data_IF_313345879952
#
_entry.id   IF_313345879952
#
_cell.length_a   1.000
_cell.length_b   1.000
_cell.length_c   1.000
_cell.angle_alpha   90.00
_cell.angle_beta   90.00
_cell.angle_gamma   90.00
#
_symmetry.space_group_name_H-M   'P 1'
#
loop_
_entity.id
_entity.type
_entity.pdbx_description
1 polymer ?
#
# COMPACT_ATOMS: atom_id res chain seq x y z
N UNK A 1 -0.09 -6.16 -2.92
CA UNK A 1 -0.14 -6.68 -4.17
C UNK A 1 -1.34 -6.54 -5.21
N UNK A 2 -1.87 -5.78 -6.20
CA UNK A 2 -2.43 -6.77 -6.95
C UNK A 2 -2.15 -6.50 -8.41
N UNK A 3 -2.06 -7.61 -8.86
CA UNK A 3 -1.77 -7.78 -10.77
C UNK A 3 -3.10 -8.51 -11.14
N UNK A 4 -2.96 -7.67 -12.30
CA UNK A 4 -4.21 -7.99 -13.51
C UNK A 4 -3.86 -8.41 -14.54
N UNK A 5 -3.38 -9.78 -15.38
CA UNK A 5 -3.50 -10.10 -16.95
C UNK A 5 -4.57 -9.47 -17.74
N UNK A 6 -4.28 -9.05 -18.31
CA UNK A 6 -5.56 -8.12 -19.25
C UNK A 6 -5.84 -9.11 -20.10
N UNK A 7 -5.06 -10.14 -20.99
CA UNK A 7 -4.61 -11.11 -21.63
C UNK A 7 -5.49 -12.46 -21.50
N UNK A 8 -5.63 -12.91 -20.03
CA UNK A 8 -5.78 -14.05 -19.46
C UNK A 8 -7.24 -13.23 -18.97
N UNK A 9 -7.38 -12.20 -18.58
CA UNK A 9 -8.61 -11.68 -17.56
C UNK A 9 -8.48 -12.27 -16.12
N UNK A 10 -7.56 -12.42 -15.62
CA UNK A 10 -7.01 -13.65 -14.01
C UNK A 10 -6.31 -12.39 -13.37
N UNK A 11 -7.31 -11.67 -11.98
CA UNK A 11 -6.51 -11.08 -11.10
C UNK A 11 -6.38 -11.67 -10.25
N UNK A 12 -5.09 -11.39 -9.45
CA UNK A 12 -4.59 -11.87 -8.13
C UNK A 12 -4.36 -10.83 -7.24
N UNK A 13 -4.57 -10.65 -6.11
CA UNK A 13 -3.70 -10.08 -4.96
C UNK A 13 -3.01 -10.83 -4.08
N UNK A 14 -2.00 -10.54 -4.19
CA UNK A 14 -0.49 -10.70 -2.86
C UNK A 14 -1.11 -10.03 -1.82
N UNK A 15 -1.01 -10.90 -0.56
CA UNK A 15 -0.65 -10.21 0.40
C UNK A 15 -0.16 -10.43 1.04
N UNK A 16 1.29 -9.32 1.37
CA UNK A 16 2.60 -9.41 1.89
C UNK A 16 2.68 -9.09 3.44
N UNK A 17 1.22 -9.04 4.17
CA UNK A 17 1.33 -8.42 5.82
C UNK A 17 1.94 -9.67 6.45
N UNK A 18 2.53 -9.27 7.42
CA UNK A 18 3.29 -10.52 8.27
C UNK A 18 2.24 -11.32 8.95
N UNK A 19 2.54 -12.90 9.10
CA UNK A 19 1.27 -13.46 9.90
C UNK A 19 1.82 -13.27 11.32
N UNK A 20 1.37 -12.74 12.34
CA UNK A 20 1.82 -12.94 13.91
C UNK A 20 1.26 -13.73 13.89
N UNK A 21 2.68 -15.09 14.70
CA UNK A 21 1.40 -16.25 15.40
C UNK A 21 0.80 -15.77 16.50
N UNK A 22 -0.15 -16.39 16.99
CA UNK A 22 -1.46 -16.12 17.74
C UNK A 22 -0.61 -16.59 19.53
N UNK A 23 0.58 -17.21 19.66
CA UNK A 23 0.88 -17.42 20.84
C UNK A 23 2.02 -16.45 21.43
N UNK A 24 2.64 -15.28 20.46
CA UNK A 24 3.30 -14.54 20.89
C UNK A 24 2.82 -13.58 22.10
N UNK A 25 1.46 -13.07 21.22
CA UNK A 25 0.46 -12.40 22.33
C UNK A 25 0.03 -12.76 23.46
N UNK A 26 0.36 -14.23 23.38
CA UNK A 26 -0.68 -14.69 24.85
C UNK A 26 0.70 -15.01 25.96
N UNK A 27 2.08 -14.99 25.30
CA UNK A 27 3.48 -15.19 26.11
C UNK A 27 3.52 -14.09 26.71
N UNK A 28 3.08 -12.71 26.41
CA UNK A 28 4.26 -11.53 26.45
C UNK A 28 3.38 -10.75 27.21
N UNK A 29 2.22 -11.23 28.23
CA UNK A 29 1.87 -10.50 29.49
C UNK A 29 1.35 -8.96 28.82
N UNK A 30 1.06 -8.59 27.98
CA UNK A 30 0.74 -7.22 27.76
C UNK A 30 1.59 -6.40 27.67
N UNK A 31 2.47 -5.89 28.32
CA UNK A 31 3.28 -5.08 28.91
C UNK A 31 4.90 -5.13 27.75
N UNK A 32 5.47 -6.03 27.14
CA UNK A 32 6.43 -6.24 26.11
C UNK A 32 5.88 -6.14 24.93
N UNK A 33 5.42 -4.68 23.88
CA UNK A 33 4.82 -4.94 22.99
C UNK A 33 5.85 -4.67 22.23
N UNK A 34 7.15 -3.79 22.41
CA UNK A 34 8.45 -3.83 21.39
C UNK A 34 9.03 -4.65 20.57
N UNK A 35 8.72 -6.17 21.12
CA UNK A 35 10.03 -7.26 20.87
C UNK A 35 8.86 -8.02 19.77
N UNK A 36 7.21 -7.97 20.36
CA UNK A 36 6.73 -8.63 19.49
C UNK A 36 6.29 -7.92 18.09
N UNK A 37 6.35 -6.52 17.95
CA UNK A 37 6.49 -5.95 16.77
C UNK A 37 6.79 -6.07 15.32
N UNK A 38 8.75 -6.78 15.53
CA UNK A 38 9.40 -7.22 14.50
C UNK A 38 8.51 -8.25 13.64
N UNK A 39 8.23 -7.37 12.83
CA UNK A 39 7.45 -8.45 11.91
C UNK A 39 8.47 -9.12 10.82
N UNK A 40 8.66 -10.63 10.37
CA UNK A 40 9.23 -11.28 9.58
C UNK A 40 9.28 -10.61 8.44
N UNK A 41 10.57 -10.41 7.52
CA UNK A 41 10.92 -10.41 6.20
C UNK A 41 10.25 -10.10 5.21
N UNK A 42 8.82 -10.89 5.30
CA UNK A 42 7.80 -11.38 4.51
C UNK A 42 7.26 -10.53 2.91
N UNK A 43 7.83 -9.85 2.99
CA UNK A 43 7.64 -8.35 2.26
C UNK A 43 8.91 -9.26 0.86
N UNK A 44 9.87 -9.51 0.77
CA UNK A 44 10.83 -9.88 -0.03
C UNK A 44 10.90 -10.76 -0.60
N UNK A 45 10.11 -12.13 0.85
CA UNK A 45 9.92 -13.32 0.29
C UNK A 45 8.79 -13.17 -0.70
N UNK A 46 8.02 -12.52 -0.30
CA UNK A 46 6.66 -12.86 -1.22
C UNK A 46 7.00 -11.99 -2.81
N UNK A 47 7.57 -10.46 -2.84
CA UNK A 47 8.48 -10.30 -4.26
C UNK A 47 9.16 -11.29 -5.08
N UNK A 48 10.06 -12.13 -4.29
CA UNK A 48 11.00 -13.26 -4.79
C UNK A 48 10.03 -14.54 -5.45
N UNK A 49 8.71 -14.72 -4.67
CA UNK A 49 7.70 -15.90 -5.06
C UNK A 49 7.32 -14.86 -5.90
N UNK A 50 6.35 -13.50 -5.96
CA UNK A 50 5.94 -13.36 -7.32
C UNK A 50 6.74 -13.57 -8.33
N UNK A 51 8.06 -12.97 -8.36
CA UNK A 51 9.27 -13.25 -9.21
C UNK A 51 9.16 -14.76 -10.26
N UNK A 52 8.70 -15.63 -9.50
CA UNK A 52 8.93 -17.27 -9.82
C UNK A 52 8.10 -17.17 -10.47
N UNK A 53 6.61 -16.85 -10.26
CA UNK A 53 5.57 -16.81 -11.25
C UNK A 53 5.01 -15.64 -12.56
N UNK A 54 5.58 -14.52 -12.73
CA UNK A 54 5.79 -14.00 -13.62
C UNK A 54 6.93 -12.99 -14.01
N UNK A 55 8.09 -13.57 -13.17
CA UNK A 55 9.36 -12.78 -13.58
C UNK A 55 10.05 -13.58 -14.94
N UNK A 56 10.45 -12.53 -15.33
CA UNK A 56 10.88 -12.69 -16.87
C UNK A 56 12.68 -12.88 -16.76
N UNK A 57 13.06 -11.57 -16.25
CA UNK A 57 14.58 -11.17 -15.66
C UNK A 57 14.99 -12.61 -14.74
N UNK A 58 16.55 -12.80 -14.83
CA UNK A 58 16.61 -13.50 -13.60
C UNK A 58 17.02 -12.27 -12.26
N UNK A 59 16.40 -13.16 -11.16
CA UNK A 59 16.59 -12.50 -10.40
C UNK A 59 17.42 -11.45 -9.86
N UNK A 60 18.64 -12.21 -10.02
CA UNK A 60 19.47 -11.24 -9.69
C UNK A 60 20.07 -10.18 -10.45
N UNK A 61 19.32 -10.00 -11.75
CA UNK A 61 19.50 -8.47 -12.99
C UNK A 61 18.40 -7.72 -12.29
N UNK A 62 17.12 -8.17 -11.06
CA UNK A 62 16.16 -7.19 -10.97
C UNK A 62 17.06 -6.56 -9.35
N UNK A 63 17.55 -7.33 -8.56
CA UNK A 63 18.23 -6.92 -7.58
C UNK A 63 19.29 -6.13 -7.59
N UNK A 64 20.12 -6.03 -8.59
CA UNK A 64 21.07 -5.83 -8.72
C UNK A 64 21.35 -4.47 -8.66
N UNK A 65 20.29 -3.64 -9.30
CA UNK A 65 20.31 -1.70 -9.43
C UNK A 65 20.04 -1.57 -7.72
N UNK A 66 19.27 -2.18 -7.30
CA UNK A 66 19.49 -1.85 -5.47
C UNK A 66 20.87 -2.32 -4.65
N UNK A 67 21.07 -3.40 -5.35
CA UNK A 67 23.12 -3.56 -4.29
C UNK A 67 23.74 -2.29 -4.94
N UNK A 68 23.90 -2.28 -6.15
CA UNK A 68 24.72 -1.00 -6.36
C UNK A 68 24.41 0.51 -6.05
N UNK A 69 22.76 0.74 -6.11
CA UNK A 69 22.82 2.23 -5.11
C UNK A 69 22.67 1.73 -3.76
N UNK A 70 22.82 0.73 -2.91
CA UNK A 70 22.96 0.39 -1.82
C UNK A 70 24.61 0.94 -1.27
N UNK A 71 25.26 0.00 -1.87
CA UNK A 71 26.82 0.25 -1.60
C UNK A 71 27.32 1.39 -2.89
N UNK A 72 26.99 1.93 -3.78
CA UNK A 72 27.48 3.34 -4.51
C UNK A 72 27.04 4.23 -3.61
N UNK A 73 25.96 4.43 -3.16
CA UNK A 73 25.10 5.42 -2.78
C UNK A 73 24.27 6.36 -3.39
N UNK A 74 23.55 7.16 -3.01
CA UNK A 74 22.90 8.51 -3.74
C UNK A 74 22.54 9.64 -2.74
N UNK A 75 22.55 10.34 -3.68
CA UNK A 75 22.53 11.75 -3.09
C UNK A 75 20.93 12.12 -3.02
N UNK A 76 19.95 12.34 -1.99
CA UNK A 76 18.85 13.42 -1.75
C UNK A 76 18.50 14.65 -1.31
N UNK A 77 18.32 15.46 -1.39
CA UNK A 77 18.00 16.22 -0.31
C UNK A 77 16.64 16.71 0.72
N UNK A 78 15.79 15.58 0.05
CA UNK A 78 15.14 15.02 0.89
C UNK A 78 15.45 14.43 2.12
N UNK A 79 15.97 13.78 1.86
CA UNK A 79 16.27 12.70 3.09
C UNK A 79 17.20 13.56 4.32
N UNK A 80 17.30 14.50 3.77
CA UNK A 80 18.61 16.06 4.97
C UNK A 80 17.60 16.44 6.06
N UNK A 81 16.16 16.73 5.69
CA UNK A 81 15.58 17.02 6.04
C UNK A 81 14.40 16.18 7.32
N UNK A 82 14.44 14.82 6.37
CA UNK A 82 13.67 13.84 6.67
C UNK A 82 14.26 13.42 7.98
N UNK A 83 15.35 12.90 7.78
CA UNK A 83 16.06 12.29 8.86
C UNK A 83 17.00 12.70 10.13
N UNK A 84 16.54 14.28 10.27
CA UNK A 84 16.77 15.06 11.19
C UNK A 84 18.63 15.10 11.35
N UNK A 85 19.76 15.12 10.39
CA UNK A 85 20.85 14.92 10.07
C UNK A 85 21.81 14.28 11.22
N UNK A 86 21.32 13.84 12.31
CA UNK A 86 22.85 13.43 13.84
C UNK A 86 22.62 11.75 13.89
N UNK A 87 21.86 11.11 13.04
CA UNK A 87 21.52 9.95 13.97
C UNK A 87 21.84 8.64 13.56
N UNK A 88 21.69 8.48 12.14
CA UNK A 88 22.13 7.59 10.86
C UNK A 88 23.81 7.34 10.84
N UNK A 89 24.21 6.39 10.65
CA UNK A 89 25.27 6.05 10.30
C UNK A 89 25.43 6.16 8.61
N UNK A 90 25.25 7.14 8.56
CA UNK A 90 25.59 7.47 6.50
C UNK A 90 26.76 7.86 6.52
N UNK A 91 27.29 7.42 5.90
CA UNK A 91 29.39 7.84 5.84
C UNK A 91 28.72 8.51 4.60
N UNK A 92 29.25 10.21 5.39
CA UNK A 92 29.34 11.08 4.43
C UNK A 92 30.46 11.41 4.22
N UNK A 93 30.81 11.31 2.75
CA UNK A 93 31.80 11.57 2.24
C UNK A 93 31.64 13.52 1.69
N UNK A 94 32.71 14.02 2.73
CA UNK A 94 32.78 15.67 2.94
C UNK A 94 33.54 15.86 1.20
N UNK A 95 32.27 15.81 0.34
CA UNK A 95 32.73 16.89 -0.93
C UNK A 95 31.47 17.37 -1.70
N UNK A 96 31.08 18.72 -1.37
CA UNK A 96 30.37 19.55 -2.35
C UNK A 96 29.30 19.79 -0.98
N UNK A 97 29.03 19.40 -0.05
CA UNK A 97 28.33 19.79 0.46
C UNK A 97 26.99 18.74 0.62
N UNK A 98 27.32 17.99 -0.38
CA UNK A 98 26.34 16.96 -0.88
C UNK A 98 25.59 15.51 0.06
N UNK A 99 25.35 15.62 0.78
CA UNK A 99 25.00 14.21 1.70
C UNK A 99 24.90 12.61 0.83
N UNK A 100 26.07 11.91 0.59
CA UNK A 100 25.67 10.57 0.13
C UNK A 100 25.49 9.30 0.89
N UNK A 101 24.19 8.91 0.77
CA UNK A 101 23.79 8.12 1.75
C UNK A 101 23.96 6.29 0.83
N UNK A 102 25.17 5.49 2.06
CA UNK A 102 25.21 4.73 1.48
C UNK A 102 24.77 3.60 2.39
N UNK A 103 24.69 2.68 2.22
CA UNK A 103 24.37 1.03 3.15
C UNK A 103 24.72 -0.06 3.01
N UNK A 104 26.20 -0.17 3.28
CA UNK A 104 27.05 -1.48 2.78
C UNK A 104 26.43 -2.50 3.35
N UNK A 105 25.89 -2.62 4.88
CA UNK A 105 24.78 -3.74 5.79
C UNK A 105 23.83 -4.29 4.71
N UNK A 106 23.16 -3.35 4.18
CA UNK A 106 22.16 -3.55 3.25
C UNK A 106 22.82 -4.58 1.83
N UNK A 107 23.58 -3.87 1.24
CA UNK A 107 24.03 -3.98 0.02
C UNK A 107 24.19 -5.82 0.19
N UNK A 108 25.00 -5.99 1.35
CA UNK A 108 25.30 -7.52 1.65
C UNK A 108 24.85 -8.08 1.92
N UNK A 109 23.16 -7.95 2.29
CA UNK A 109 22.11 -8.36 2.47
C UNK A 109 21.34 -8.99 1.37
N UNK A 110 21.22 -7.71 1.00
CA UNK A 110 20.79 -7.85 -0.90
C UNK A 110 21.85 -8.94 -2.20
N UNK A 111 22.72 -9.14 -1.42
CA UNK A 111 23.91 -10.03 -2.25
C UNK A 111 23.30 -11.04 -2.13
N UNK A 112 23.49 -11.61 -0.32
CA UNK A 112 22.78 -13.04 0.27
C UNK A 112 21.96 -13.14 -0.95
N UNK A 113 20.82 -12.27 -0.83
CA UNK A 113 19.31 -12.90 -1.28
C UNK A 113 19.32 -12.88 -3.00
N UNK A 114 19.93 -12.31 -3.69
CA UNK A 114 20.55 -12.74 -5.26
C UNK A 114 21.18 -13.44 -5.10
N UNK A 115 21.84 -14.39 -4.63
CA UNK A 115 22.61 -15.48 -4.77
C UNK A 115 22.17 -16.84 -4.27
N UNK A 116 21.46 -16.88 -3.32
CA UNK A 116 21.04 -18.02 -2.51
C UNK A 116 19.68 -18.57 -2.44
N UNK A 117 18.77 -17.07 -3.47
CA UNK A 117 17.49 -17.19 -3.18
C UNK A 117 17.47 -17.07 -1.96
N UNK A 118 15.88 -16.94 -1.63
CA UNK A 118 15.52 -16.50 0.05
C UNK A 118 15.68 -17.75 0.58
N UNK A 119 16.15 -18.87 0.76
CA UNK A 119 16.51 -19.53 1.26
C UNK A 119 17.17 -19.70 2.81
N UNK A 120 18.33 -18.79 2.42
CA UNK A 120 18.70 -18.24 3.43
C UNK A 120 18.43 -17.46 4.74
N UNK A 121 17.02 -16.43 4.45
CA UNK A 121 16.37 -15.09 4.77
C UNK A 121 15.19 -16.56 5.92
N UNK A 122 14.89 -17.07 4.53
CA UNK A 122 13.68 -18.13 5.73
C UNK A 122 13.95 -19.44 6.73
N UNK A 123 15.13 -20.23 6.19
CA UNK A 123 15.88 -21.29 7.53
C UNK A 123 15.93 -20.44 8.56
N UNK A 124 16.42 -19.16 8.77
CA UNK A 124 16.51 -18.31 9.87
C UNK A 124 15.94 -17.83 10.83
N UNK A 125 14.05 -17.88 10.11
CA UNK A 125 13.18 -17.38 10.85
C UNK A 125 11.97 -18.21 10.54
N UNK A 126 12.13 -19.44 10.70
CA UNK A 126 10.53 -20.59 10.45
C UNK A 126 9.47 -19.81 10.00
N UNK A 127 9.53 -19.49 8.57
CA UNK A 127 8.63 -18.47 8.30
C UNK A 127 7.40 -19.22 7.51
N UNK A 128 7.44 -20.78 7.85
CA UNK A 128 6.40 -21.52 7.17
C UNK A 128 4.83 -21.05 6.96
N UNK A 129 4.54 -20.39 8.00
CA UNK A 129 2.91 -20.40 8.21
C UNK A 129 2.34 -19.66 7.20
N UNK A 130 2.93 -18.26 6.82
CA UNK A 130 2.64 -17.55 5.69
C UNK A 130 2.37 -18.16 4.43
N UNK A 131 3.04 -18.80 4.17
CA UNK A 131 3.21 -19.42 2.66
C UNK A 131 1.73 -19.92 1.74
N UNK A 132 1.11 -21.02 2.92
CA UNK A 132 -0.22 -21.69 2.10
C UNK A 132 -1.11 -20.25 1.91
N UNK A 133 -0.97 -19.13 2.47
CA UNK A 133 -2.07 -18.44 1.72
C UNK A 133 -1.47 -17.85 0.91
N UNK A 134 0.01 -17.31 0.38
CA UNK A 134 0.04 -16.56 -0.61
C UNK A 134 -0.46 -17.95 -1.83
N UNK A 135 0.17 -19.08 -1.75
CA UNK A 135 -0.70 -20.10 -2.48
C UNK A 135 -1.96 -19.91 -2.68
N UNK A 136 -2.64 -20.19 -1.74
CA UNK A 136 -4.25 -20.02 -2.15
C UNK A 136 -4.45 -18.75 -3.21
N UNK A 137 -4.24 -17.62 -2.74
CA UNK A 137 -4.12 -16.22 -3.41
C UNK A 137 -3.35 -16.29 -4.85
N UNK A 138 -3.09 -17.38 -5.38
CA UNK A 138 -2.82 -17.60 -6.72
C UNK A 138 -3.03 -18.60 -7.39
N UNK A 139 -3.76 -19.47 -6.53
CA UNK A 139 -4.50 -20.68 -7.77
C UNK A 139 -5.80 -19.95 -7.69
N UNK A 140 -6.18 -18.76 -7.50
CA UNK A 140 -7.60 -18.18 -7.72
C UNK A 140 -8.97 -18.93 -7.22
N UNK A 141 -8.01 -19.41 -5.62
CA UNK A 141 -9.53 -19.53 -4.82
C UNK A 141 -10.12 -18.39 -4.06
N UNK A 142 -9.45 -17.60 -4.18
CA UNK A 142 -9.61 -16.33 -3.45
C UNK A 142 -10.83 -15.86 -4.17
N UNK A 143 -12.15 -16.26 -3.35
CA UNK A 143 -13.62 -15.25 -3.79
C UNK A 143 -13.43 -13.83 -3.68
N UNK A 144 -12.67 -13.45 -2.67
CA UNK A 144 -12.48 -12.04 -2.23
C UNK A 144 -12.27 -11.01 -3.37
N UNK A 145 -11.92 -11.07 -4.24
CA UNK A 145 -11.35 -10.99 -5.80
C UNK A 145 -12.18 -10.47 -6.76
N UNK A 146 -13.46 -10.35 -6.08
CA UNK A 146 -14.71 -10.04 -7.32
C UNK A 146 -14.82 -8.53 -7.61
N UNK A 147 -14.51 -8.36 -8.98
CA UNK A 147 -14.34 -6.70 -9.75
C UNK A 147 -15.57 -6.14 -9.25
N UNK A 148 -15.92 -4.91 -8.68
CA UNK A 148 -16.69 -4.05 -8.53
C UNK A 148 -17.37 -3.53 -10.03
N UNK A 149 -18.20 -3.98 -10.50
CA UNK A 149 -18.60 -3.07 -11.64
C UNK A 149 -19.05 -1.46 -11.55
N UNK A 150 -18.34 -0.80 -12.47
CA UNK A 150 -18.70 0.66 -11.90
C UNK A 150 -18.75 1.31 -13.33
N UNK A 151 -20.40 1.48 -13.75
CA UNK A 151 -20.21 1.81 -15.30
C UNK A 151 -20.11 0.47 -16.05
N UNK A 152 -19.14 0.83 -16.79
CA UNK A 152 -18.59 -0.02 -18.18
C UNK A 152 -16.85 -0.36 -17.82
N UNK A 153 -16.77 -0.63 -16.47
CA UNK A 153 -15.48 -0.91 -15.65
C UNK A 153 -15.65 -1.37 -15.01
N UNK A 154 -14.59 -2.53 -14.74
CA UNK A 154 -14.26 -3.46 -14.03
C UNK A 154 -13.48 -2.27 -12.79
N UNK A 155 -13.62 -2.64 -11.68
CA UNK A 155 -12.49 -2.23 -10.43
C UNK A 155 -12.07 -3.06 -9.68
N UNK A 156 -11.02 -3.64 -9.58
CA UNK A 156 -9.89 -4.46 -8.46
C UNK A 156 -9.69 -3.88 -7.54
N UNK A 157 -9.69 -4.25 -6.34
CA UNK A 157 -9.27 -3.23 -4.96
C UNK A 157 -8.63 -4.11 -3.99
N UNK A 158 -8.10 -3.97 -3.01
CA UNK A 158 -7.75 -4.11 -1.65
C UNK A 158 -8.74 -4.08 -0.81
N UNK A 159 -9.23 -4.94 0.04
CA UNK A 159 -10.38 -5.17 0.58
C UNK A 159 -11.47 -4.05 1.50
N UNK A 160 -10.10 -3.26 1.66
CA UNK A 160 -11.22 -1.78 2.43
C UNK A 160 -12.32 -0.87 1.67
N UNK A 161 -11.85 -1.19 0.34
CA UNK A 161 -12.42 -0.76 -0.36
C UNK A 161 -14.62 -0.83 -0.84
N UNK A 162 -14.36 -2.60 -0.23
CA UNK A 162 -15.99 -3.22 -0.25
C UNK A 162 -16.87 -2.33 0.75
N UNK A 163 -15.95 -2.21 1.59
CA UNK A 163 -17.21 -1.16 2.87
C UNK A 163 -17.76 0.14 2.14
N UNK A 164 -16.88 0.63 1.13
CA UNK A 164 -17.55 2.14 1.07
C UNK A 164 -18.64 2.17 -0.55
N UNK A 165 -18.28 0.97 -1.03
CA UNK A 165 -19.38 0.55 -2.40
C UNK A 165 -20.83 0.03 -1.64
N UNK A 166 -20.93 -0.37 -0.48
CA UNK A 166 -21.61 -1.17 -0.33
C UNK A 166 -22.22 -2.94 -0.70
N UNK A 167 -22.45 -3.55 0.23
CA UNK A 167 -22.56 -5.57 0.07
C UNK A 167 -24.05 -4.75 -0.38
N UNK A 168 -24.97 -4.52 -1.36
CA UNK A 168 -26.17 -5.23 -2.25
C UNK A 168 -26.00 -5.91 -2.99
N UNK A 169 -25.95 -7.37 -2.20
CA UNK A 169 -26.42 -8.80 -2.41
C UNK A 169 -28.33 -8.45 -3.40
N UNK A 170 -28.92 -7.46 -3.03
CA UNK A 170 -30.15 -7.26 -3.80
C UNK A 170 -30.07 -6.41 -4.84
N UNK A 171 -29.03 -5.54 -5.21
CA UNK A 171 -28.97 -4.66 -6.03
C UNK A 171 -29.11 -5.36 -7.39
N UNK A 172 -30.18 -5.76 -8.02
CA UNK A 172 -30.48 -6.21 -9.23
C UNK A 172 -30.19 -5.16 -10.41
N UNK A 173 -29.58 -5.68 -11.94
CA UNK A 173 -28.77 -4.91 -12.21
C UNK A 173 -28.78 -4.05 -13.45
N UNK A 174 -30.18 -3.07 -12.78
CA UNK A 174 -31.10 -1.88 -13.09
C UNK A 174 -30.94 0.33 -12.76
N UNK A 175 -30.34 -0.37 -11.56
CA UNK A 175 -30.75 0.73 -10.37
C UNK A 175 -29.27 1.24 -10.05
N UNK A 176 -28.37 1.29 -10.89
CA UNK A 176 -26.59 2.32 -10.15
C UNK A 176 -27.10 3.74 -10.57
N UNK A 177 -27.92 3.72 -12.04
CA UNK A 177 -27.95 5.35 -11.97
C UNK A 177 -28.46 5.93 -11.13
N UNK A 178 -28.30 7.03 -10.64
CA UNK A 178 -27.90 8.14 -9.42
C UNK A 178 -29.01 7.87 -8.33
N UNK A 179 -28.58 6.64 -7.82
CA UNK A 179 -28.69 6.81 -6.32
C UNK A 179 -27.79 7.56 -5.03
N UNK A 180 -29.04 8.97 -4.55
CA UNK A 180 -28.55 9.43 -3.40
C UNK A 180 -27.46 8.92 -2.39
N UNK A 181 -27.77 7.62 -2.55
CA UNK A 181 -27.25 6.64 -0.88
C UNK A 181 -26.08 6.35 -1.00
N UNK A 182 -25.26 6.43 -2.26
CA UNK A 182 -23.72 6.07 -2.25
C UNK A 182 -23.16 7.36 -1.88
N UNK A 183 -23.51 8.28 -1.85
CA UNK A 183 -22.96 9.20 -1.29
C UNK A 183 -22.70 9.50 -0.19
N UNK A 184 -23.93 9.16 0.81
CA UNK A 184 -24.15 9.43 2.18
C UNK A 184 -23.02 7.57 2.60
N UNK A 185 -23.56 6.51 2.24
CA UNK A 185 -22.74 5.78 2.49
C UNK A 185 -21.14 5.90 2.54
N UNK A 186 -20.37 6.61 1.23
CA UNK A 186 -19.43 6.88 1.44
C UNK A 186 -18.51 8.03 2.52
N UNK A 187 -19.63 9.06 2.92
CA UNK A 187 -19.33 9.39 4.32
C UNK A 187 -19.33 9.44 5.17
N UNK A 188 -20.11 8.07 5.77
CA UNK A 188 -20.35 7.59 6.72
C UNK A 188 -19.02 6.51 7.15
N UNK A 189 -18.50 5.67 6.00
CA UNK A 189 -17.34 5.52 6.28
C UNK A 189 -16.49 5.86 6.85
N UNK A 190 -15.91 7.27 5.88
CA UNK A 190 -14.96 8.16 6.37
C UNK A 190 -15.12 8.57 7.36
N UNK A 191 -16.52 8.96 7.96
CA UNK A 191 -16.43 8.84 9.60
C UNK A 191 -15.76 7.99 10.82
N UNK A 192 -15.09 6.72 10.54
CA UNK A 192 -14.58 6.14 11.39
C UNK A 192 -13.82 6.83 12.63
N UNK A 193 -13.98 7.13 13.62
CA UNK A 193 -13.30 7.32 15.13
C UNK A 193 -11.97 6.97 15.57
N UNK A 194 -10.92 7.48 14.98
CA UNK A 194 -9.74 6.48 15.66
C UNK A 194 -8.57 7.53 15.56
N UNK A 195 -7.79 7.81 17.02
CA UNK A 195 -6.28 8.63 16.76
C UNK A 195 -5.46 7.20 15.93
N UNK A 196 -5.13 7.53 14.97
CA UNK A 196 -3.90 7.17 14.05
C UNK A 196 -3.26 7.80 13.17
N UNK A 197 -1.71 6.60 13.28
CA UNK A 197 -0.63 7.33 13.75
C UNK A 197 -0.46 6.96 11.18
N UNK A 198 0.35 8.62 11.11
CA UNK A 198 -0.25 8.56 9.85
C UNK A 198 0.85 7.71 9.46
N UNK A 199 1.06 6.75 8.11
CA UNK A 199 1.82 5.98 7.86
C UNK A 199 2.63 6.41 6.95
N UNK A 200 4.00 6.16 6.59
CA UNK A 200 4.53 6.42 5.45
C UNK A 200 4.51 4.82 4.52
N UNK A 201 4.01 5.02 3.62
CA UNK A 201 3.86 3.94 2.65
C UNK A 201 4.77 4.82 1.22
N UNK A 202 4.80 3.69 0.25
CA UNK A 202 5.42 3.83 -0.93
C UNK A 202 4.06 3.21 -2.08
N UNK A 203 4.01 3.98 -2.92
CA UNK A 203 2.98 3.37 -4.25
C UNK A 203 3.94 3.22 -5.75
N UNK A 204 3.93 1.84 -6.27
CA UNK A 204 3.79 1.88 -7.22
C UNK A 204 3.15 0.93 -8.11
N UNK A 205 3.18 1.65 -9.26
CA UNK A 205 2.09 1.07 -10.21
C UNK A 205 2.77 1.04 -11.42
N UNK A 206 2.56 -0.06 -12.48
CA UNK A 206 3.83 -0.37 -13.56
C UNK A 206 2.20 -1.26 -14.94
N UNK A 207 2.80 -0.57 -15.63
CA UNK A 207 1.92 -1.23 -16.93
C UNK A 207 2.71 -1.63 -18.36
N UNK A 208 3.05 -2.65 -18.78
CA UNK A 208 3.35 -3.24 -19.53
C UNK A 208 3.12 -3.40 -20.92
N UNK A 209 4.25 -3.76 -22.16
CA UNK A 209 3.46 -3.97 -22.90
C UNK A 209 2.19 -4.95 -23.44
N UNK A 210 2.30 -6.09 -22.55
CA UNK A 210 1.41 -6.81 -23.03
C UNK A 210 0.24 -6.92 -21.69
N UNK A 211 0.31 -5.59 -21.56
CA UNK A 211 -1.02 -5.61 -20.56
C UNK A 211 -1.38 -5.84 -19.12
N UNK A 212 0.04 -6.74 -18.54
CA UNK A 212 0.13 -6.77 -17.26
C UNK A 212 -0.27 -5.57 -16.49
N UNK A 213 -1.27 -5.15 -15.49
CA UNK A 213 -1.27 -4.12 -14.79
C UNK A 213 -0.39 -4.82 -13.33
N UNK A 214 -0.08 -3.95 -12.72
CA UNK A 214 0.71 -4.08 -11.24
C UNK A 214 0.42 -2.75 -10.21
N UNK A 215 -0.53 -3.09 -9.16
CA UNK A 215 -0.43 -1.96 -7.98
C UNK A 215 0.17 -2.63 -6.79
N UNK A 216 1.13 -1.70 -6.62
CA UNK A 216 1.98 -2.46 -5.65
C UNK A 216 2.01 -1.21 -4.68
N UNK A 217 1.50 -0.90 -3.00
CA UNK A 217 1.46 -0.46 -2.21
C UNK A 217 2.86 -1.14 -0.97
N UNK A 218 3.49 -0.61 -0.72
CA UNK A 218 4.82 -0.72 1.00
C UNK A 218 5.13 0.17 1.29
N UNK A 219 4.79 -0.24 2.75
CA UNK A 219 5.93 1.04 3.15
C UNK A 219 6.19 0.49 4.93
N UNK A 220 6.55 1.36 6.08
CA UNK A 220 6.19 0.85 7.31
C UNK A 220 5.78 1.79 8.26
N UNK A 221 5.24 1.04 9.46
CA UNK A 221 4.05 1.90 9.97
C UNK A 221 4.60 2.92 11.19
N UNK A 222 6.07 2.87 11.34
CA UNK A 222 6.69 4.24 12.17
C UNK A 222 7.48 4.89 11.74
N UNK A 223 7.79 6.30 12.19
CA UNK A 223 8.95 6.88 11.95
C UNK A 223 10.05 6.59 12.25
N UNK A 224 11.63 6.63 11.37
CA UNK A 224 12.61 6.17 11.72
C UNK A 224 13.23 6.52 13.10
N UNK A 225 12.77 7.37 13.51
CA UNK A 225 13.50 8.04 15.31
C UNK A 225 13.03 6.67 16.01
N UNK A 226 12.44 5.55 15.80
CA UNK A 226 12.30 4.27 16.69
C UNK A 226 12.75 3.23 16.30
N UNK A 227 13.42 3.37 15.33
CA UNK A 227 13.59 2.09 15.13
C UNK A 227 14.97 1.76 15.46
N UNK A 228 15.25 0.21 16.23
CA UNK A 228 16.74 -0.54 16.32
C UNK A 228 17.55 -0.60 15.19
N UNK A 229 18.42 0.07 14.70
CA UNK A 229 19.18 -0.64 14.22
C UNK A 229 19.70 -2.22 14.10
N UNK A 230 19.01 -2.85 12.92
CA UNK A 230 19.66 -4.36 12.77
C UNK A 230 21.31 -4.32 12.31
N UNK A 231 21.85 -5.25 13.22
CA UNK A 231 23.67 -5.56 12.19
C UNK A 231 23.35 -5.51 10.57
N UNK A 232 22.48 -5.92 9.97
CA UNK A 232 22.18 -5.66 8.43
C UNK A 232 21.89 -4.76 7.65
N UNK A 233 21.68 -3.39 8.12
CA UNK A 233 21.34 -2.08 7.42
C UNK A 233 19.72 -2.16 6.94
N UNK A 234 19.01 -3.43 7.30
CA UNK A 234 17.44 -3.91 7.45
C UNK A 234 17.12 -2.87 8.53
N UNK A 235 15.77 -2.04 8.12
CA UNK A 235 14.82 -1.57 8.83
C UNK A 235 13.91 -2.40 9.33
N UNK A 236 13.74 -3.23 11.07
CA UNK A 236 12.44 -4.11 10.78
C UNK A 236 11.57 -2.90 11.14
N UNK A 237 10.31 -3.87 10.21
CA UNK A 237 8.98 -3.12 10.16
C UNK A 237 8.39 -3.71 11.47
N UNK A 238 7.98 -2.26 12.47
CA UNK A 238 6.95 -2.31 13.90
C UNK A 238 5.90 -2.39 13.65
N UNK A 239 5.15 -3.62 13.27
CA UNK A 239 3.79 -3.20 12.94
C UNK A 239 2.91 -3.68 13.51
N UNK A 240 3.39 -3.70 15.34
CA UNK A 240 1.98 -4.51 16.31
C UNK A 240 2.09 -2.95 16.74
N UNK A 241 0.46 -2.49 16.17
CA UNK A 241 -0.66 -1.45 17.13
C UNK A 241 -1.57 -1.87 17.86
N UNK A 242 -1.46 -2.66 18.71
CA UNK A 242 -2.85 -3.37 19.39
C UNK A 242 -3.04 -2.17 19.83
N UNK A 243 -4.91 -2.34 19.73
CA UNK A 243 -5.43 -1.51 20.79
C UNK A 243 -5.69 -1.96 21.67
N UNK A 244 -5.42 -0.80 23.04
CA UNK A 244 -4.71 -1.12 24.11
C UNK A 244 -6.53 -1.69 24.54
N UNK A 245 -7.61 -1.48 24.26
CA UNK A 245 -9.31 -1.96 24.86
C UNK A 245 -9.44 -3.26 24.81
N UNK A 246 -8.67 -3.91 24.27
CA UNK A 246 -8.63 -5.58 24.22
C UNK A 246 -9.92 -5.88 23.09
N UNK A 247 -10.70 -4.70 22.37
CA UNK A 247 -11.89 -4.64 21.59
C UNK A 247 -11.19 -5.89 20.39
N UNK A 248 -12.15 -6.80 19.87
CA UNK A 248 -11.86 -8.06 18.63
C UNK A 248 -11.21 -6.75 16.81
N UNK A 249 -10.27 -6.18 17.23
CA UNK A 249 -9.40 -6.04 15.84
C UNK A 249 -8.56 -7.07 16.17
N UNK A 250 -8.53 -8.13 15.78
CA UNK A 250 -7.29 -9.15 15.78
C UNK A 250 -6.31 -8.51 14.73
N UNK A 251 -5.14 -7.88 15.15
CA UNK A 251 -4.14 -7.78 14.32
C UNK A 251 -4.70 -6.27 13.20
N UNK A 252 -3.84 -4.83 12.97
CA UNK A 252 -4.27 -3.78 12.66
C UNK A 252 -4.23 -4.39 11.16
N UNK A 253 -5.29 -4.15 10.83
CA UNK A 253 -5.64 -3.89 9.44
C UNK A 253 -4.75 -2.79 8.09
N UNK A 254 -3.80 -3.81 7.81
CA UNK A 254 -2.75 -2.24 7.13
C UNK A 254 -3.72 -1.54 5.78
N UNK A 255 -3.71 -0.63 6.14
CA UNK A 255 -4.13 0.79 5.06
C UNK A 255 -3.66 0.48 3.66
N UNK A 256 -3.00 -0.72 3.58
CA UNK A 256 -2.55 -0.73 2.28
C UNK A 256 -3.54 0.07 0.88
N UNK A 257 -3.85 1.11 0.46
CA UNK A 257 -5.37 0.95 -0.65
C UNK A 257 -4.50 0.94 -2.21
N UNK A 258 -4.72 0.09 -3.00
CA UNK A 258 -4.92 0.17 -3.96
C UNK A 258 -5.41 -0.71 -5.10
N UNK A 259 -5.46 -0.29 -6.39
CA UNK A 259 -6.67 -0.86 -7.31
C UNK A 259 -6.32 -0.82 -8.20
N UNK A 260 -6.93 -1.36 -9.33
CA UNK A 260 -6.57 -1.99 -10.95
C UNK A 260 -8.01 -1.51 -11.23
N UNK A 261 -8.36 -0.29 -12.29
CA UNK A 261 -9.78 -0.35 -13.06
C UNK A 261 -9.45 -0.74 -15.01
N UNK A 262 -10.17 -1.61 -15.07
CA UNK A 262 -9.86 -1.64 -17.07
C UNK A 262 -11.07 -1.53 -17.46
N UNK A 263 -11.85 -1.26 -18.67
CA UNK A 263 -12.67 -1.53 -19.26
C UNK A 263 -12.78 -3.24 -20.28
N UNK A 264 -13.66 -3.68 -19.58
CA UNK A 264 -13.35 -5.47 -20.11
C UNK A 264 -13.61 -5.55 -21.81
N UNK A 265 -14.71 -4.62 -22.38
CA UNK A 265 -14.80 -4.41 -23.76
C UNK A 265 -14.29 -3.48 -24.66
N UNK A 266 -13.52 -2.86 -24.03
CA UNK A 266 -12.85 -1.77 -24.52
C UNK A 266 -11.20 -1.89 -23.94
N UNK A 267 -10.34 -2.94 -23.69
CA UNK A 267 -9.13 -2.89 -23.35
C UNK A 267 -8.34 -2.01 -23.59
N UNK A 268 -8.10 -1.07 -24.62
CA UNK A 268 -7.79 0.13 -24.82
C UNK A 268 -8.20 1.60 -24.59
N UNK A 269 -8.95 1.54 -24.06
CA UNK A 269 -9.50 3.07 -23.67
C UNK A 269 -8.71 3.68 -22.55
N UNK A 270 -9.65 3.16 -21.28
CA UNK A 270 -9.09 3.88 -19.67
C UNK A 270 -8.39 2.18 -18.92
N UNK A 271 -7.30 2.44 -18.85
CA UNK A 271 -6.81 1.05 -17.95
C UNK A 271 -5.95 1.72 -16.73
N UNK A 272 -6.34 1.64 -15.53
CA UNK A 272 -5.02 2.07 -14.43
C UNK A 272 -5.22 1.48 -13.43
N UNK A 273 -3.99 1.11 -12.71
CA UNK A 273 -3.36 0.74 -11.65
C UNK A 273 -2.66 2.21 -10.90
N UNK A 274 -3.56 2.34 -9.71
CA UNK A 274 -3.36 3.50 -8.79
C UNK A 274 -3.59 2.61 -7.47
N UNK A 275 -2.90 3.80 -6.66
CA UNK A 275 -2.81 3.57 -5.14
C UNK A 275 -2.11 5.11 -5.05
N UNK A 276 -2.32 4.85 -3.34
CA UNK A 276 -2.11 5.95 -2.39
C UNK A 276 -1.45 5.49 -0.95
N UNK A 277 -0.62 6.48 -0.76
CA UNK A 277 0.93 5.97 0.01
C UNK A 277 0.13 7.04 1.91
N UNK A 278 -0.80 7.79 1.93
CA UNK A 278 -1.13 8.34 2.94
C UNK A 278 -2.05 8.06 4.01
N UNK A 279 -2.21 6.65 4.34
CA UNK A 279 -2.74 5.64 5.74
C UNK A 279 -3.91 6.04 5.44
N UNK A 280 -4.94 6.10 6.16
CA UNK A 280 -6.42 6.48 6.51
C UNK A 280 -6.99 7.88 5.01
N UNK A 281 -5.62 8.54 4.72
CA UNK A 281 -5.89 9.92 3.45
C UNK A 281 -6.24 9.14 1.62
N UNK A 282 -5.61 7.18 2.07
CA UNK A 282 -5.26 6.43 0.58
C UNK A 282 -6.29 6.29 -0.26
N UNK A 283 -6.93 6.29 0.49
CA UNK A 283 -9.09 5.58 0.51
C UNK A 283 -9.14 6.56 -0.07
N UNK A 284 -10.03 7.79 0.29
CA UNK A 284 -10.31 9.16 -0.14
C UNK A 284 -9.32 9.49 -1.18
N UNK A 285 -8.25 9.86 -1.12
CA UNK A 285 -7.74 10.15 -2.58
C UNK A 285 -7.46 9.46 -3.58
N UNK A 286 -7.54 8.11 -3.33
CA UNK A 286 -7.61 7.50 -4.67
C UNK A 286 -9.15 7.28 -5.19
N UNK A 287 -10.35 7.07 -4.78
CA UNK A 287 -11.79 7.32 -4.74
C UNK A 287 -11.24 8.31 -5.68
N UNK A 288 -11.59 9.68 -5.12
CA UNK A 288 -11.51 10.95 -5.70
C UNK A 288 -10.64 10.96 -7.43
N UNK A 289 -9.86 10.41 -7.07
CA UNK A 289 -9.03 10.33 -8.17
C UNK A 289 -9.50 9.40 -9.19
N UNK A 290 -9.76 8.44 -8.97
CA UNK A 290 -10.42 7.35 -10.08
C UNK A 290 -11.80 8.01 -10.19
N UNK A 291 -12.94 8.31 -9.76
CA UNK A 291 -13.97 9.21 -10.05
C UNK A 291 -13.94 10.20 -10.63
N UNK A 292 -12.82 11.34 -10.74
CA UNK A 292 -12.42 12.31 -11.94
C UNK A 292 -12.29 11.87 -13.14
N UNK A 293 -11.67 10.69 -13.15
CA UNK A 293 -11.30 10.17 -14.30
C UNK A 293 -12.44 9.13 -14.94
N UNK A 294 -13.31 8.28 -14.34
CA UNK A 294 -14.33 7.87 -15.01
C UNK A 294 -15.61 8.46 -14.94
N UNK A 295 -16.17 9.55 -13.87
CA UNK A 295 -17.22 10.34 -14.49
C UNK A 295 -16.73 11.81 -15.05
N UNK A 296 -15.84 12.07 -14.94
CA UNK A 296 -15.61 13.31 -15.54
C UNK A 296 -15.03 13.61 -16.71
N UNK A 297 -14.20 12.51 -17.14
CA UNK A 297 -13.47 12.50 -18.46
C UNK A 297 -12.03 12.88 -18.04
N UNK A 298 -11.73 13.32 -16.63
CA UNK A 298 -10.47 13.63 -16.55
C UNK A 298 -8.85 12.69 -16.78
N UNK A 299 -8.27 13.44 -17.26
CA UNK A 299 -6.80 12.84 -17.68
C UNK A 299 -6.48 12.49 -16.11
N UNK A 300 -5.15 11.32 -16.12
CA UNK A 300 -5.04 10.87 -14.48
C UNK A 300 -4.17 12.20 -13.90
N UNK A 301 -3.48 12.75 -15.08
CA UNK A 301 -2.71 14.34 -14.09
C UNK A 301 -3.79 14.83 -13.80
N UNK A 302 -5.39 15.56 -14.51
CA UNK A 302 -5.86 16.12 -13.74
C UNK A 302 -6.70 15.73 -12.67
N UNK A 303 -6.63 14.55 -12.48
CA UNK A 303 -7.36 13.84 -11.32
C UNK A 303 -6.41 13.87 -10.76
N UNK A 304 -5.23 14.00 -10.44
CA UNK A 304 -3.91 13.78 -9.14
C UNK A 304 -3.95 14.97 -8.61
N UNK A 305 -3.84 15.41 -9.84
CA UNK A 305 -3.97 17.27 -9.40
C UNK A 305 -4.85 17.79 -8.31
N UNK A 306 -6.44 17.34 -8.45
CA UNK A 306 -7.36 17.28 -8.21
C UNK A 306 -7.60 17.56 -6.87
N UNK A 307 -7.77 18.46 -6.19
CA UNK A 307 -8.00 18.84 -4.73
C UNK A 307 -8.65 17.81 -3.97
N UNK A 308 -7.85 17.06 -2.89
CA UNK A 308 -8.03 15.69 -1.89
C UNK A 308 -9.04 16.49 -0.84
N UNK A 309 -10.15 15.85 -0.81
CA UNK A 309 -10.54 15.56 0.54
C UNK A 309 -10.69 13.75 2.20
N UNK A 310 -10.94 14.83 2.84
CA UNK A 310 -10.52 13.06 3.75
C UNK A 310 -11.13 13.68 4.71
N UNK A 311 -11.56 12.71 5.51
CA UNK A 311 -12.65 12.68 6.84
C UNK A 311 -12.05 12.14 8.09
N UNK A 312 -11.56 12.79 9.27
CA UNK A 312 -11.32 12.26 10.48
C UNK A 312 -12.24 13.59 11.45
N UNK A 313 -12.29 11.60 12.73
CA UNK A 313 -13.08 12.25 13.48
C UNK A 313 -14.30 13.32 13.52
N UNK A 314 -15.28 13.92 12.56
CA UNK A 314 -16.30 14.50 11.80
C UNK A 314 -15.77 15.65 11.22
N UNK A 315 -14.76 15.85 11.37
CA UNK A 315 -14.06 17.09 10.20
C UNK A 315 -13.80 16.46 8.89
N UNK A 316 -14.00 17.25 8.45
CA UNK A 316 -13.57 17.33 6.78
C UNK A 316 -12.23 17.98 6.53
N UNK A 317 -11.19 17.44 5.80
CA UNK A 317 -10.15 18.11 5.76
C UNK A 317 -10.36 18.57 4.42
N UNK A 318 -9.54 19.47 3.70
CA UNK A 318 -9.52 19.86 2.54
C UNK A 318 -8.01 20.79 2.36
N UNK A 319 -7.32 19.21 0.95
CA UNK A 319 -5.97 19.82 0.70
C UNK A 319 -5.45 21.53 0.33
N UNK A 320 -4.60 22.06 0.69
CA UNK A 320 -4.35 23.80 0.37
C UNK A 320 -4.49 23.50 -1.15
N UNK A 321 -5.34 24.57 -1.51
CA UNK A 321 -5.30 25.27 -3.05
C UNK A 321 -6.29 26.31 -2.74
N UNK A 322 -6.33 27.08 -3.68
CA UNK A 322 -5.97 28.98 -3.88
C UNK A 322 -7.79 29.10 -3.63
N UNK A 323 -8.78 28.20 -3.80
CA UNK A 323 -10.32 28.67 -4.11
C UNK A 323 -10.71 27.72 -2.64
N UNK A 324 -9.82 26.83 -1.92
CA UNK A 324 -9.98 26.21 -0.45
C UNK A 324 -11.72 26.31 -0.20
N UNK A 325 -11.58 27.49 0.25
CA UNK A 325 -12.79 28.19 1.40
C UNK A 325 -14.21 28.50 0.47
N UNK A 326 -13.64 28.56 -0.93
CA UNK A 326 -15.02 28.80 -1.80
C UNK A 326 -15.62 27.08 -2.05
N UNK A 327 -15.00 26.04 -2.01
CA UNK A 327 -15.10 24.97 -2.19
C UNK A 327 -15.99 24.27 -0.77
N UNK A 328 -14.91 24.89 -0.01
CA UNK A 328 -15.54 24.35 1.75
C UNK A 328 -17.54 24.68 2.04
N UNK A 329 -17.39 25.94 1.70
CA UNK A 329 -18.61 26.25 1.61
C UNK A 329 -19.47 25.91 0.64
N UNK A 330 -19.31 25.68 -0.17
CA UNK A 330 -20.25 25.00 -1.20
C UNK A 330 -20.34 23.14 -0.65
N UNK A 331 -19.88 22.77 -0.25
CA UNK A 331 -19.67 21.79 0.38
C UNK A 331 -20.83 21.72 1.56
N UNK A 332 -20.62 22.86 2.50
CA UNK A 332 -21.21 22.91 3.51
C UNK A 332 -22.62 23.21 3.30
N UNK A 333 -22.63 24.03 1.84
CA UNK A 333 -24.24 24.21 1.70
C UNK A 333 -25.03 23.22 0.89
N UNK A 334 -24.53 22.22 0.19
CA UNK A 334 -24.54 20.70 -0.08
C UNK A 334 -24.72 19.92 0.81
N UNK A 335 -23.74 19.43 1.76
CA UNK A 335 -24.28 18.91 2.84
C UNK A 335 -25.17 18.85 4.25
N UNK A 336 -25.73 20.21 4.15
CA UNK A 336 -25.98 20.98 4.61
C UNK A 336 -25.83 20.91 6.25
N UNK A 337 -24.25 21.12 6.63
CA UNK A 337 -23.78 21.17 7.37
C UNK A 337 -23.41 22.75 7.97
#
# INVERSE_FOLDING_TARGET
MLVHDHVSGISVSVNFTPIYGNSLASLLGGNEAKLSSLASPDHLYGIWEFHRWYGRLAWQDIVQPSIDLASGGFSSHYWNEYFGLGRTNVEREAGNGTVVLKQMELADVLRRVSVNEFRVLTHSLRISVALDRVFKYMEGEDESLKPLPVRDFLLYYSQILVNICGTEENATSSTMSSSPDLEKQAVNYLCLKRDYIEHKVSHISVIDSQEMLVSFTSGHLVEPKDFTKSKSGYIVKDQLFYSKDGLNNGVANDFYVHAIVYHPGKPCDIRMAIGSDHGLRSTSAMVMAILQVLLNNATLTEALAFPKLYFKEGTIYVEDFDDAEYFVSMLQKKLKI
#
